data_IF_658033912024
#
_entry.id   IF_658033912024
#
_cell.length_a   1.000
_cell.length_b   1.000
_cell.length_c   1.000
_cell.angle_alpha   90.00
_cell.angle_beta   90.00
_cell.angle_gamma   90.00
#
_symmetry.space_group_name_H-M   'P 1'
#
loop_
_entity.id
_entity.type
_entity.pdbx_description
1 polymer ?
#
# COMPACT_ATOMS: atom_id res chain seq x y z
N UNK A 1 19.50 1.15 35.90
CA UNK A 1 20.04 0.93 34.10
C UNK A 1 20.19 -0.63 34.28
N UNK A 2 19.65 -1.19 35.12
CA UNK A 2 20.39 -2.80 35.06
C UNK A 2 19.32 -3.79 35.14
N UNK A 3 17.87 -3.51 34.73
CA UNK A 3 16.71 -4.29 34.76
C UNK A 3 15.89 -4.53 33.03
N UNK A 4 16.12 -3.38 32.85
CA UNK A 4 15.39 -3.53 31.46
C UNK A 4 16.33 -4.41 30.51
N UNK A 5 17.72 -4.01 30.79
CA UNK A 5 18.06 -5.26 29.61
C UNK A 5 18.25 -6.63 29.57
N UNK A 6 17.83 -6.92 31.25
CA UNK A 6 17.73 -8.18 31.58
C UNK A 6 16.46 -8.67 31.36
N UNK A 7 16.08 -8.03 31.27
CA UNK A 7 14.16 -8.52 30.92
C UNK A 7 14.35 -8.40 28.88
N UNK A 8 14.70 -7.89 28.38
CA UNK A 8 15.00 -8.00 26.97
C UNK A 8 15.89 -9.39 26.65
N UNK A 9 16.54 -9.56 27.31
CA UNK A 9 17.24 -10.39 26.88
C UNK A 9 16.78 -12.02 27.01
N UNK A 10 16.07 -11.79 28.12
CA UNK A 10 15.05 -12.31 28.49
C UNK A 10 13.27 -13.03 26.99
N UNK A 11 13.71 -11.84 26.47
CA UNK A 11 12.58 -12.20 25.28
C UNK A 11 13.04 -12.12 24.19
N UNK A 12 14.20 -11.80 24.24
CA UNK A 12 14.87 -12.26 22.84
C UNK A 12 14.41 -13.37 21.73
N UNK A 13 14.29 -14.42 22.70
CA UNK A 13 14.27 -15.61 22.27
C UNK A 13 12.52 -15.82 21.58
N UNK A 14 11.68 -15.17 22.52
CA UNK A 14 10.70 -14.94 21.77
C UNK A 14 10.17 -14.30 20.21
N UNK A 15 11.24 -13.12 20.93
CA UNK A 15 11.14 -12.46 19.06
C UNK A 15 11.58 -12.95 18.53
N UNK A 16 12.80 -13.59 18.23
CA UNK A 16 13.27 -14.47 16.94
C UNK A 16 12.16 -15.42 16.87
N UNK A 17 11.67 -16.16 17.36
CA UNK A 17 10.35 -16.83 17.38
C UNK A 17 9.25 -16.27 16.40
N UNK A 18 9.09 -14.88 16.45
CA UNK A 18 7.77 -14.05 15.71
C UNK A 18 8.55 -13.82 14.56
N UNK A 19 9.66 -13.51 14.73
CA UNK A 19 10.19 -13.15 13.19
C UNK A 19 10.56 -14.38 12.31
N UNK A 20 10.90 -15.05 12.70
CA UNK A 20 11.12 -16.64 11.65
C UNK A 20 9.82 -16.75 11.29
N UNK A 21 8.67 -16.78 11.92
CA UNK A 21 7.20 -17.25 11.84
C UNK A 21 6.76 -16.28 10.67
N UNK A 22 6.38 -14.61 11.05
CA UNK A 22 6.64 -13.87 10.22
C UNK A 22 6.97 -13.57 9.03
N UNK A 23 8.21 -13.51 8.95
CA UNK A 23 8.88 -13.26 8.06
C UNK A 23 9.15 -14.11 7.03
N UNK A 24 8.86 -15.54 7.04
CA UNK A 24 9.31 -16.38 6.66
C UNK A 24 9.29 -16.84 4.52
N UNK A 25 8.29 -15.74 4.49
CA UNK A 25 8.43 -15.32 2.69
C UNK A 25 8.89 -14.57 2.95
N UNK A 26 10.14 -13.35 3.45
CA UNK A 26 10.46 -12.12 3.22
C UNK A 26 12.11 -12.27 2.88
N UNK A 27 12.93 -11.69 1.98
CA UNK A 27 14.22 -11.70 2.16
C UNK A 27 14.96 -11.35 3.12
N UNK A 28 16.28 -12.27 3.57
CA UNK A 28 16.66 -11.95 4.75
C UNK A 28 17.29 -10.84 5.21
N UNK A 29 17.67 -9.82 4.23
CA UNK A 29 18.05 -8.68 4.66
C UNK A 29 16.56 -7.52 5.21
N UNK A 30 15.88 -8.05 5.56
CA UNK A 30 14.24 -7.24 6.05
C UNK A 30 14.04 -8.31 7.32
N UNK A 31 14.91 -8.96 7.37
CA UNK A 31 14.65 -9.95 9.34
C UNK A 31 15.58 -9.23 9.86
N UNK A 32 16.65 -8.88 10.04
CA UNK A 32 17.49 -8.00 10.73
C UNK A 32 16.59 -6.89 10.48
N UNK A 33 16.21 -6.02 9.53
CA UNK A 33 15.66 -4.22 9.63
C UNK A 33 14.63 -4.27 11.13
N UNK A 34 13.58 -5.10 10.36
CA UNK A 34 12.54 -5.73 11.05
C UNK A 34 12.72 -6.00 12.51
N UNK A 35 13.95 -7.14 12.76
CA UNK A 35 14.40 -7.24 14.25
C UNK A 35 14.31 -5.95 15.12
N UNK A 36 15.53 -5.32 14.64
CA UNK A 36 16.00 -3.72 14.89
C UNK A 36 14.72 -2.88 15.17
N UNK A 37 13.85 -3.17 14.67
CA UNK A 37 12.66 -1.58 14.91
C UNK A 37 12.05 -2.55 16.08
N UNK A 38 11.69 -3.91 16.25
CA UNK A 38 11.03 -4.49 17.00
C UNK A 38 11.34 -4.52 18.53
N UNK A 39 12.68 -4.83 18.35
CA UNK A 39 14.06 -4.35 19.40
C UNK A 39 13.39 -3.45 20.20
N UNK A 40 13.26 -2.05 19.54
CA UNK A 40 13.89 -0.58 19.33
C UNK A 40 12.25 -0.27 20.28
N UNK A 41 11.26 -0.77 19.76
CA UNK A 41 9.79 -0.33 20.10
C UNK A 41 9.80 -1.45 21.49
N UNK A 42 9.80 -2.59 21.30
CA UNK A 42 10.20 -3.56 22.84
C UNK A 42 10.83 -3.08 24.25
N UNK A 43 11.73 -2.01 23.77
CA UNK A 43 12.66 -1.30 24.09
C UNK A 43 11.63 -0.40 25.34
N UNK A 44 11.23 0.46 24.24
CA UNK A 44 10.76 1.60 24.67
C UNK A 44 9.11 1.47 25.44
N UNK A 45 8.42 0.12 24.92
CA UNK A 45 7.37 -0.27 25.82
C UNK A 45 7.54 -1.07 27.07
N UNK A 46 8.23 -1.23 27.04
CA UNK A 46 8.87 -2.39 28.52
C UNK A 46 8.78 -1.37 29.89
N UNK A 47 9.41 0.14 30.34
CA UNK A 47 8.65 0.57 31.25
C UNK A 47 7.25 0.75 31.72
N UNK A 48 6.27 0.59 30.67
CA UNK A 48 4.98 1.01 31.08
C UNK A 48 4.35 -0.64 31.04
N UNK A 49 4.88 -1.16 31.08
CA UNK A 49 4.44 -2.78 31.37
C UNK A 49 3.93 -3.09 33.00
N UNK A 50 2.72 -3.27 33.16
CA UNK A 50 2.16 -3.75 34.28
C UNK A 50 1.82 -5.11 34.56
N UNK A 51 2.27 -5.57 35.58
CA UNK A 51 2.30 -6.71 35.99
C UNK A 51 1.06 -7.39 36.71
N UNK A 52 -0.14 -6.64 36.96
CA UNK A 52 -1.48 -6.65 37.53
C UNK A 52 -1.94 -6.92 36.12
N UNK A 53 -1.64 -6.58 35.24
CA UNK A 53 -3.13 -6.57 33.77
C UNK A 53 -2.53 -7.77 32.84
N UNK A 54 -1.42 -8.47 33.25
CA UNK A 54 -0.72 -10.25 32.40
C UNK A 54 0.30 -10.41 32.57
N UNK A 55 0.72 -11.30 31.79
CA UNK A 55 2.19 -11.82 31.42
C UNK A 55 2.81 -10.96 30.65
N UNK A 56 4.10 -10.82 30.95
CA UNK A 56 4.82 -10.25 30.44
C UNK A 56 5.44 -10.58 28.57
N UNK A 57 5.86 -11.90 28.96
CA UNK A 57 5.10 -12.65 27.37
C UNK A 57 4.51 -12.05 26.43
N UNK A 58 2.95 -12.05 27.43
CA UNK A 58 1.43 -11.50 26.78
C UNK A 58 2.03 -10.44 25.71
N UNK A 59 2.14 -9.30 26.51
CA UNK A 59 2.77 -7.97 26.29
C UNK A 59 3.73 -7.60 25.44
N UNK A 60 4.94 -8.38 25.72
CA UNK A 60 5.50 -8.36 24.67
C UNK A 60 5.82 -8.78 23.13
N UNK A 61 4.65 -9.70 22.92
CA UNK A 61 4.29 -10.70 21.92
C UNK A 61 3.48 -9.23 21.33
N UNK A 62 2.44 -8.98 22.03
CA UNK A 62 1.56 -7.66 21.06
C UNK A 62 2.15 -6.84 20.77
N UNK A 63 3.62 -5.82 21.26
CA UNK A 63 4.46 -4.80 20.99
C UNK A 63 5.15 -5.54 19.97
N UNK A 64 5.71 -6.56 19.89
CA UNK A 64 6.58 -7.11 19.24
C UNK A 64 5.44 -7.63 17.18
N UNK A 65 4.35 -7.86 17.68
CA UNK A 65 3.36 -8.29 16.73
C UNK A 65 2.63 -7.07 15.59
N UNK A 66 2.78 -5.85 16.81
CA UNK A 66 1.88 -4.78 15.84
C UNK A 66 3.33 -3.88 15.66
N UNK A 67 4.85 -3.82 15.89
CA UNK A 67 5.78 -3.54 15.43
C UNK A 67 6.34 -3.71 14.12
N UNK A 68 6.39 -5.52 14.25
CA UNK A 68 6.15 -5.94 12.75
C UNK A 68 5.53 -5.86 11.73
N UNK A 69 4.00 -5.74 12.03
CA UNK A 69 3.34 -5.27 11.50
C UNK A 69 3.51 -3.95 10.16
N UNK A 70 3.24 -2.92 11.14
CA UNK A 70 3.22 -1.37 10.89
C UNK A 70 5.57 -1.51 10.15
N UNK A 71 6.15 -2.25 10.83
CA UNK A 71 7.11 -2.16 9.51
C UNK A 71 7.17 -2.27 8.23
N UNK A 72 6.73 -3.66 8.07
CA UNK A 72 6.07 -4.41 6.96
C UNK A 72 5.00 -3.79 6.15
N UNK A 73 4.02 -3.02 6.45
CA UNK A 73 3.53 -2.19 6.27
C UNK A 73 3.90 -0.63 5.66
N UNK A 74 5.42 -0.66 6.53
CA UNK A 74 5.78 0.75 5.71
C UNK A 74 6.44 0.38 4.34
N UNK A 75 7.31 -0.99 4.61
CA UNK A 75 8.06 -1.25 3.45
C UNK A 75 7.11 -1.57 2.36
N UNK A 76 6.43 -2.52 2.22
CA UNK A 76 4.93 -2.50 1.24
C UNK A 76 4.14 -0.99 0.81
N UNK A 77 4.71 0.15 1.46
CA UNK A 77 3.72 1.66 0.79
C UNK A 77 5.16 2.15 0.10
N UNK A 78 6.57 1.80 0.52
CA UNK A 78 7.42 2.44 0.05
C UNK A 78 7.99 1.84 -1.22
N UNK A 79 7.35 0.30 -1.14
CA UNK A 79 7.70 -0.10 -2.24
C UNK A 79 6.81 -0.10 -3.23
N UNK A 80 5.67 0.53 -2.96
CA UNK A 80 4.29 0.79 -4.32
C UNK A 80 4.62 2.28 -4.37
N UNK A 81 5.33 2.96 -3.64
CA UNK A 81 5.71 4.72 -3.73
C UNK A 81 6.99 4.29 -4.70
N UNK A 82 8.04 3.89 -4.51
CA UNK A 82 8.79 3.31 -5.38
C UNK A 82 8.79 3.09 -6.71
N UNK A 83 7.49 1.59 -6.72
CA UNK A 83 6.56 1.58 -7.83
C UNK A 83 5.89 2.30 -8.62
N UNK A 84 5.80 3.42 -7.94
CA UNK A 84 4.99 4.62 -8.63
C UNK A 84 6.16 5.91 -9.26
N UNK A 85 7.41 5.79 -8.64
CA UNK A 85 8.28 6.40 -8.91
C UNK A 85 8.92 5.96 -10.49
N UNK A 86 9.10 5.13 -10.37
CA UNK A 86 9.46 4.12 -11.80
C UNK A 86 8.62 4.52 -12.75
N UNK A 87 7.28 4.85 -12.03
CA UNK A 87 6.13 4.99 -13.28
C UNK A 87 6.29 6.52 -13.80
N UNK A 88 6.93 7.07 -13.00
CA UNK A 88 7.23 8.58 -13.78
C UNK A 88 8.24 8.71 -14.53
N UNK A 89 8.57 8.07 -15.21
CA UNK A 89 9.39 7.82 -16.79
C UNK A 89 8.65 8.49 -17.81
N UNK A 90 8.54 9.39 -18.08
CA UNK A 90 7.28 9.97 -19.33
C UNK A 90 7.35 9.25 -20.79
N UNK A 91 7.01 8.08 -20.49
CA UNK A 91 6.61 7.32 -21.63
C UNK A 91 5.82 8.11 -22.51
N UNK A 92 6.70 9.25 -23.38
CA UNK A 92 6.09 10.37 -23.71
C UNK A 92 6.16 10.19 -25.62
N UNK A 93 5.85 8.94 -25.66
CA UNK A 93 4.98 7.96 -26.93
C UNK A 93 3.68 8.37 -27.16
N UNK A 94 3.31 9.37 -27.30
CA UNK A 94 1.63 9.86 -27.48
C UNK A 94 1.37 9.05 -28.83
N UNK A 95 1.05 7.77 -28.96
CA UNK A 95 0.41 6.71 -30.09
C UNK A 95 -0.64 8.25 -30.12
N UNK A 96 -0.85 8.36 -31.33
CA UNK A 96 -2.16 8.88 -32.03
C UNK A 96 -3.30 8.43 -31.48
N UNK A 97 -3.32 6.91 -31.42
CA UNK A 97 -4.29 5.94 -31.21
C UNK A 97 -4.64 6.41 -29.36
N UNK A 98 -3.70 6.85 -28.50
CA UNK A 98 -4.06 6.68 -27.28
C UNK A 98 -4.72 7.99 -27.22
N UNK A 99 -4.46 9.05 -28.05
CA UNK A 99 -5.45 10.09 -27.57
C UNK A 99 -6.74 10.30 -28.75
N UNK A 100 -6.79 9.03 -29.61
CA UNK A 100 -8.13 8.79 -29.58
C UNK A 100 -9.23 8.00 -28.77
N UNK A 101 -8.09 7.45 -28.00
CA UNK A 101 -9.11 6.52 -26.86
C UNK A 101 -9.51 7.41 -25.50
N UNK A 102 -8.46 8.49 -25.16
CA UNK A 102 -8.47 9.44 -24.53
C UNK A 102 -9.95 10.52 -24.62
N UNK A 103 -10.03 10.79 -26.15
CA UNK A 103 -11.05 11.47 -26.55
C UNK A 103 -12.43 10.95 -26.10
N UNK A 104 -12.50 9.62 -26.80
CA UNK A 104 -13.68 8.52 -27.23
C UNK A 104 -14.27 8.31 -25.05
N UNK A 105 -13.41 8.48 -24.55
CA UNK A 105 -13.53 7.98 -22.51
C UNK A 105 -13.80 9.16 -22.75
N UNK A 106 -13.36 10.51 -22.78
CA UNK A 106 -13.95 12.31 -22.31
C UNK A 106 -15.45 12.14 -22.98
N UNK A 107 -15.79 11.69 -24.19
CA UNK A 107 -17.18 11.94 -24.52
C UNK A 107 -18.11 11.39 -23.67
N UNK A 108 -17.17 9.81 -24.06
CA UNK A 108 -18.41 8.72 -23.37
C UNK A 108 -17.47 7.99 -21.82
N UNK A 109 -17.52 8.18 -20.96
CA UNK A 109 -17.12 7.44 -19.82
C UNK A 109 -18.08 6.42 -19.23
N UNK A 110 -19.37 6.63 -19.58
CA UNK A 110 -20.19 4.89 -18.89
C UNK A 110 -19.83 4.33 -19.97
N UNK A 111 -19.48 4.43 -21.07
CA UNK A 111 -19.25 3.32 -22.10
C UNK A 111 -17.83 2.13 -21.22
N UNK A 112 -17.21 3.02 -20.60
CA UNK A 112 -15.85 2.45 -20.18
C UNK A 112 -16.05 2.01 -18.37
N UNK A 113 -16.65 2.71 -17.65
CA UNK A 113 -16.72 2.59 -16.46
C UNK A 113 -18.37 2.24 -15.82
N UNK A 114 -18.66 1.52 -14.85
CA UNK A 114 -19.37 1.36 -14.25
C UNK A 114 -20.10 2.81 -13.45
N UNK A 115 -21.73 2.91 -13.53
CA UNK A 115 -22.25 3.73 -12.80
C UNK A 115 -21.70 4.48 -11.42
N UNK A 116 -21.33 3.53 -10.52
CA UNK A 116 -20.66 4.05 -9.13
C UNK A 116 -19.22 4.67 -9.34
N UNK A 117 -18.48 4.82 -10.13
CA UNK A 117 -17.26 5.00 -11.05
C UNK A 117 -17.24 6.64 -11.88
N UNK A 118 -18.43 6.62 -12.80
CA UNK A 118 -18.93 7.78 -13.34
C UNK A 118 -19.22 8.64 -12.44
N UNK A 119 -19.67 8.67 -11.55
CA UNK A 119 -20.30 9.60 -10.34
C UNK A 119 -19.39 9.71 -10.14
N UNK A 120 -18.58 9.35 -9.54
CA UNK A 120 -17.06 9.52 -8.77
C UNK A 120 -16.41 10.49 -9.49
N UNK A 121 -15.70 10.12 -10.73
CA UNK A 121 -15.48 11.11 -11.85
C UNK A 121 -16.43 12.19 -12.01
N UNK A 122 -17.91 12.13 -12.40
CA UNK A 122 -18.41 13.48 -12.40
C UNK A 122 -17.56 14.50 -11.11
N UNK A 123 -18.14 13.93 -9.95
CA UNK A 123 -17.71 14.61 -8.72
C UNK A 123 -16.32 15.51 -8.52
N UNK A 124 -15.26 14.40 -8.93
CA UNK A 124 -13.90 14.61 -8.78
C UNK A 124 -13.78 16.25 -9.72
N UNK A 125 -14.18 16.18 -11.31
CA UNK A 125 -14.34 17.31 -11.90
C UNK A 125 -15.33 18.29 -11.45
N UNK A 126 -16.00 18.19 -10.86
CA UNK A 126 -16.56 19.31 -10.43
C UNK A 126 -16.43 19.76 -9.17
N UNK A 127 -15.51 19.30 -8.69
CA UNK A 127 -15.03 20.15 -7.39
C UNK A 127 -13.86 19.92 -7.20
N UNK A 128 -12.71 21.37 -6.23
CA UNK A 128 -11.30 21.55 -6.38
C UNK A 128 -10.87 20.41 -5.02
N UNK A 129 -11.70 19.77 -4.20
CA UNK A 129 -10.87 18.66 -3.69
C UNK A 129 -11.97 17.34 -3.77
N UNK A 130 -10.87 16.26 -3.12
CA UNK A 130 -11.96 15.20 -3.43
C UNK A 130 -12.75 15.18 -1.57
N UNK A 131 -12.47 15.68 -0.33
CA UNK A 131 -13.74 16.46 0.26
C UNK A 131 -14.86 16.50 -0.02
N UNK A 132 -14.90 17.67 -0.62
CA UNK A 132 -16.12 18.46 -1.22
C UNK A 132 -16.67 17.49 -2.34
N UNK A 133 -16.17 16.18 -2.96
CA UNK A 133 -16.95 15.66 -4.17
C UNK A 133 -17.57 14.13 -3.42
N UNK A 134 -16.51 14.11 -1.97
CA UNK A 134 -17.44 13.30 -1.30
C UNK A 134 -18.28 13.65 -0.70
N UNK A 135 -18.59 14.66 0.02
CA UNK A 135 -19.80 15.23 0.75
C UNK A 135 -21.08 15.65 -0.87
N UNK A 136 -20.85 16.09 -2.14
CA UNK A 136 -22.00 16.27 -2.90
C UNK A 136 -22.57 14.72 -2.84
N UNK A 137 -21.49 13.70 -3.13
CA UNK A 137 -22.30 12.32 -2.98
C UNK A 137 -22.94 11.51 -1.83
N UNK A 138 -22.63 12.29 -1.02
CA UNK A 138 -23.58 12.09 0.44
C UNK A 138 -22.57 10.73 0.88
N UNK A 139 -21.03 10.61 0.88
CA UNK A 139 -20.64 9.73 0.91
C UNK A 139 -19.47 9.72 1.91
N UNK A 140 -19.14 8.63 2.37
CA UNK A 140 -17.92 8.39 4.33
C UNK A 140 -16.48 8.46 2.78
N UNK A 141 -15.92 9.66 3.65
CA UNK A 141 -14.81 9.94 2.93
C UNK A 141 -13.75 8.34 2.43
N UNK A 142 -13.62 7.51 3.38
CA UNK A 142 -12.97 6.40 3.38
C UNK A 142 -13.78 5.32 2.19
N UNK A 143 -15.36 5.39 2.27
CA UNK A 143 -15.74 5.02 0.81
C UNK A 143 -15.23 5.71 -0.35
N UNK A 144 -14.76 7.17 -0.40
CA UNK A 144 -14.70 7.50 -1.68
C UNK A 144 -13.46 7.70 -2.14
N UNK A 145 -12.64 7.33 -1.02
CA UNK A 145 -11.19 6.99 -1.54
C UNK A 145 -10.40 5.95 -1.87
N UNK A 146 -11.79 4.86 -1.41
CA UNK A 146 -11.53 3.60 -2.38
C UNK A 146 -12.01 2.99 -3.50
N UNK A 147 -13.31 3.96 -3.96
CA UNK A 147 -14.08 4.13 -5.12
C UNK A 147 -12.86 5.04 -5.79
N UNK A 148 -12.07 6.10 -5.65
CA UNK A 148 -11.22 7.11 -6.30
C UNK A 148 -10.33 5.98 -6.64
N UNK A 149 -9.70 5.11 -5.67
CA UNK A 149 -8.61 3.88 -6.11
C UNK A 149 -8.93 3.13 -6.76
N UNK A 150 -10.16 2.89 -7.37
CA UNK A 150 -10.66 1.84 -8.04
C UNK A 150 -10.70 2.57 -9.40
N UNK A 151 -11.15 3.81 -9.41
CA UNK A 151 -11.43 4.53 -10.43
C UNK A 151 -10.17 4.91 -11.54
N UNK A 152 -9.20 4.86 -10.37
CA UNK A 152 -7.73 5.19 -10.44
C UNK A 152 -7.17 4.05 -11.54
N UNK A 153 -7.00 2.73 -10.55
CA UNK A 153 -6.57 1.38 -11.49
C UNK A 153 -7.30 1.16 -12.66
N UNK A 154 -9.34 1.32 -12.55
CA UNK A 154 -9.35 0.67 -14.06
C UNK A 154 -9.57 1.76 -15.11
N UNK A 155 -9.57 3.12 -15.24
CA UNK A 155 -8.63 4.09 -16.14
C UNK A 155 -7.18 3.31 -16.20
N UNK A 156 -6.26 3.31 -15.39
CA UNK A 156 -5.03 2.85 -15.87
C UNK A 156 -5.49 1.20 -17.00
N UNK A 157 -5.81 -0.01 -16.39
CA UNK A 157 -6.43 -1.17 -17.04
C UNK A 157 -6.90 -0.72 -18.19
N UNK A 158 -7.55 0.56 -18.91
CA UNK A 158 -8.60 0.58 -19.83
C UNK A 158 -7.19 1.15 -20.64
N UNK A 159 -6.24 2.06 -20.23
CA UNK A 159 -5.16 2.62 -21.40
C UNK A 159 -4.15 1.58 -21.61
N UNK A 160 -3.96 1.08 -20.80
CA UNK A 160 -2.70 -0.51 -20.78
C UNK A 160 -3.61 -1.87 -21.42
N UNK A 161 -4.88 -1.75 -21.36
CA UNK A 161 -5.25 -3.07 -22.04
C UNK A 161 -5.42 -2.36 -24.17
N UNK A 162 -5.14 -1.32 -24.15
CA UNK A 162 -5.14 -1.00 -25.82
C UNK A 162 -3.73 -0.95 -25.98
N UNK A 163 -2.80 -0.93 -25.26
CA UNK A 163 -0.92 -0.87 -25.78
C UNK A 163 -0.92 -2.58 -25.88
N UNK A 164 -1.66 -3.40 -25.23
CA UNK A 164 -1.44 -5.04 -25.30
C UNK A 164 -1.90 -4.89 -26.28
N UNK A 165 -2.58 -4.56 -27.35
CA UNK A 165 -4.06 -4.91 -28.56
C UNK A 165 -2.83 -4.95 -29.85
N UNK A 166 -1.67 -4.05 -29.88
CA UNK A 166 -0.72 -3.82 -30.60
C UNK A 166 0.89 -4.06 -30.28
N UNK A 167 1.07 -4.77 -29.39
CA UNK A 167 2.41 -5.45 -28.93
C UNK A 167 2.36 -6.70 -30.13
N UNK A 168 2.44 -6.80 -31.11
CA UNK A 168 3.01 -7.81 -32.45
C UNK A 168 4.11 -8.26 -32.19
N UNK A 169 4.00 -9.34 -31.67
CA UNK A 169 5.68 -10.04 -31.82
C UNK A 169 6.20 -9.92 -32.71
N UNK A 170 7.05 -9.41 -32.97
CA UNK A 170 8.12 -9.20 -33.62
C UNK A 170 8.52 -10.75 -34.14
N UNK A 171 7.98 -11.16 -35.15
CA UNK A 171 8.29 -12.05 -36.29
C UNK A 171 9.75 -12.23 -36.00
N UNK A 172 10.10 -13.38 -35.00
CA UNK A 172 11.71 -14.17 -35.98
C UNK A 172 11.81 -14.20 -37.29
N UNK A 173 12.96 -13.37 -37.97
CA UNK A 173 13.50 -13.55 -39.06
C UNK A 173 15.22 -13.12 -38.33
N UNK A 174 15.51 -14.92 -38.31
CA UNK A 174 16.66 -15.57 -39.13
C UNK A 174 17.93 -14.96 -39.43
#
# INVERSE_FOLDING_TARGET
>A
MGTESAQLLRLEPLLQKIIAKRLAAWPEYIHDDVAGVARVRLWKALPSYDATRGELGAFARVVIVNAIKDELDRIRSERRRLTLLDDDHPHHDADAESAALANAFRENPSAYLPPCLVRVLTALQSHDSPGAAARSLNMRPESFYTLSSRLKRRIKTIFDSDRSRFSTPARKAA
#
